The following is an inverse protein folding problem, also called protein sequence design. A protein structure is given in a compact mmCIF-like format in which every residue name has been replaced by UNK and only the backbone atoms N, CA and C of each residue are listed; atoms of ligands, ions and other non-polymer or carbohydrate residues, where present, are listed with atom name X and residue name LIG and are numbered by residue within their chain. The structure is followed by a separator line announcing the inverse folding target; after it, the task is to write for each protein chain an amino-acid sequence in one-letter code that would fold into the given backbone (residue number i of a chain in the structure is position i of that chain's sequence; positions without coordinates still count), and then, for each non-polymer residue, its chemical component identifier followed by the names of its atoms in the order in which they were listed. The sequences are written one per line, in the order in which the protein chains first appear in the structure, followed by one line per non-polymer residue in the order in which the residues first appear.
data_IF_257933149763
#
_entry.id   IF_257933149763
#
_cell.length_a   1.000
_cell.length_b   1.000
_cell.length_c   1.000
_cell.angle_alpha   90.00
_cell.angle_beta   90.00
_cell.angle_gamma   90.00
#
_symmetry.space_group_name_H-M   'P 1'
#
loop_
_entity.id
_entity.type
_entity.pdbx_description
1 polymer ?
#
# COMPACT_ATOMS: atom_id res chain seq x y z
N UNK A 1 5.54 -14.01 -11.44
CA UNK A 1 5.55 -12.64 -10.41
C UNK A 1 7.19 -12.22 -10.46
N UNK A 2 7.28 -10.63 -10.26
CA UNK A 2 8.29 -9.57 -10.34
C UNK A 2 7.92 -9.00 -8.81
N UNK A 3 8.65 -9.31 -8.14
CA UNK A 3 8.78 -8.52 -6.63
C UNK A 3 10.15 -7.21 -6.14
N UNK A 4 10.05 -6.10 -6.00
CA UNK A 4 10.94 -5.22 -6.03
C UNK A 4 10.69 -4.35 -4.74
N UNK A 5 11.15 -4.49 -3.54
CA UNK A 5 11.45 -3.73 -2.45
C UNK A 5 12.13 -2.23 -2.92
N UNK A 6 11.75 -1.31 -2.98
CA UNK A 6 11.85 -0.18 -3.39
C UNK A 6 12.38 0.82 -1.62
N UNK A 7 13.48 0.89 -1.05
CA UNK A 7 14.18 2.01 0.01
C UNK A 7 14.26 3.01 -0.39
N UNK A 8 13.27 4.41 0.27
CA UNK A 8 14.02 5.67 0.31
C UNK A 8 15.15 6.13 0.99
N UNK A 9 16.11 6.54 0.38
CA UNK A 9 17.50 6.45 1.26
C UNK A 9 16.82 7.55 2.11
N UNK A 10 17.58 7.79 3.34
CA UNK A 10 17.49 8.44 4.25
C UNK A 10 15.85 8.72 5.03
N UNK A 11 15.30 7.42 4.94
CA UNK A 11 13.85 7.91 5.47
C UNK A 11 14.04 5.26 5.73
N UNK A 12 13.11 5.49 6.73
CA UNK A 12 12.84 4.33 7.60
C UNK A 12 11.89 3.98 6.56
N UNK A 13 11.42 4.45 4.82
CA UNK A 13 10.14 4.05 4.46
C UNK A 13 10.78 2.92 3.29
N UNK A 14 9.41 1.90 3.03
CA UNK A 14 10.09 0.90 1.89
C UNK A 14 8.76 1.00 0.77
N UNK A 15 8.59 1.02 -0.43
CA UNK A 15 7.75 1.18 -0.90
C UNK A 15 7.88 -0.15 -2.03
N UNK A 16 6.73 -0.56 -2.54
CA UNK A 16 6.72 -2.20 -2.88
C UNK A 16 6.14 -1.97 -4.39
N UNK A 17 6.93 -2.63 -5.65
CA UNK A 17 6.45 -2.97 -6.87
C UNK A 17 6.52 -4.62 -7.32
N UNK A 18 4.93 -4.66 -7.84
CA UNK A 18 4.85 -5.89 -7.65
C UNK A 18 4.09 -6.16 -8.81
N UNK A 19 4.12 -7.60 -10.35
CA UNK A 19 4.38 -7.32 -10.96
C UNK A 19 3.95 -8.76 -11.25
N UNK A 20 2.90 -9.24 -12.55
CA UNK A 20 2.64 -10.57 -13.28
C UNK A 20 2.15 -9.63 -14.35
N UNK A 21 2.38 -10.97 -15.97
CA UNK A 21 1.86 -10.72 -16.94
C UNK A 21 2.84 -9.43 -17.35
N UNK A 22 1.92 -8.51 -18.04
CA UNK A 22 2.26 -7.11 -18.49
C UNK A 22 1.26 -5.81 -17.35
N UNK A 23 1.32 -6.50 -16.31
CA UNK A 23 0.49 -5.70 -15.64
C UNK A 23 1.46 -5.63 -13.89
N UNK A 24 0.94 -4.50 -13.65
CA UNK A 24 2.08 -4.09 -12.30
C UNK A 24 1.05 -3.06 -11.28
N UNK A 25 1.37 -2.91 -9.75
CA UNK A 25 1.10 -2.11 -8.81
C UNK A 25 2.06 -1.57 -7.98
N UNK A 26 2.26 -0.56 -7.55
CA UNK A 26 2.96 -0.05 -6.77
C UNK A 26 1.99 0.19 -5.27
N UNK A 27 2.75 -0.25 -4.45
CA UNK A 27 2.07 0.00 -2.91
C UNK A 27 3.02 1.47 -2.36
N UNK A 28 2.28 2.47 -1.72
CA UNK A 28 3.65 3.01 -0.91
C UNK A 28 4.45 4.04 -1.84
N UNK A 29 4.11 4.44 -2.91
CA UNK A 29 5.16 5.22 -3.64
C UNK A 29 6.15 6.62 -3.29
N UNK A 30 7.26 6.25 -3.21
CA UNK A 30 7.84 7.36 -2.72
C UNK A 30 8.02 8.60 -4.45
N UNK A 31 8.03 9.86 -4.02
CA UNK A 31 7.83 11.03 -4.57
C UNK A 31 8.58 11.37 -5.89
N UNK A 32 9.76 10.39 -5.91
CA UNK A 32 10.30 10.42 -7.29
C UNK A 32 9.92 9.43 -7.92
N UNK A 33 8.97 9.03 -8.76
CA UNK A 33 8.50 8.14 -9.36
C UNK A 33 9.29 7.44 -10.69
N UNK A 34 10.05 7.91 -10.82
CA UNK A 34 11.22 8.05 -12.06
C UNK A 34 11.62 6.01 -11.71
N UNK A 35 11.78 5.59 -10.77
CA UNK A 35 12.13 4.63 -10.39
C UNK A 35 10.96 3.34 -10.74
N UNK A 36 9.88 3.81 -10.14
CA UNK A 36 9.14 2.57 -10.62
C UNK A 36 8.51 3.02 -12.36
N UNK A 37 8.78 4.02 -13.04
CA UNK A 37 8.39 3.92 -14.08
C UNK A 37 9.49 2.77 -15.30
N UNK A 38 10.86 2.78 -14.58
CA UNK A 38 11.97 2.37 -15.21
C UNK A 38 12.14 0.81 -14.89
N UNK A 39 11.87 0.35 -13.74
CA UNK A 39 11.14 -1.10 -13.47
C UNK A 39 10.55 -1.03 -14.62
N UNK A 40 8.77 -0.54 -14.50
CA UNK A 40 7.88 -0.82 -15.36
C UNK A 40 8.33 -0.95 -17.19
N UNK A 41 8.88 0.15 -17.61
CA UNK A 41 9.66 0.15 -18.78
C UNK A 41 10.66 -1.38 -18.79
N UNK A 42 11.85 -1.78 -17.83
CA UNK A 42 12.30 -2.78 -18.32
C UNK A 42 12.10 -3.91 -18.28
N UNK A 43 10.92 -4.53 -17.76
CA UNK A 43 10.12 -5.61 -17.70
C UNK A 43 8.87 -5.57 -19.09
N UNK A 44 8.57 -4.66 -19.12
CA UNK A 44 7.56 -4.54 -20.49
C UNK A 44 6.32 -4.44 -19.88
N UNK A 45 6.26 -3.74 -18.50
CA UNK A 45 4.65 -3.96 -17.64
C UNK A 45 4.50 -2.49 -17.71
N UNK A 46 3.10 -2.25 -17.47
CA UNK A 46 2.17 -1.03 -16.89
C UNK A 46 1.26 -1.28 -15.86
N UNK A 47 1.72 0.01 -14.98
CA UNK A 47 1.62 0.23 -13.43
C UNK A 47 -0.15 0.70 -13.95
N UNK A 48 -1.18 -0.62 -13.18
CA UNK A 48 -2.21 -0.13 -13.70
C UNK A 48 -3.30 0.55 -12.03
N UNK A 49 -2.29 0.07 -11.17
CA UNK A 49 -3.00 0.34 -9.39
C UNK A 49 -1.55 0.81 -8.71
N UNK A 50 -1.81 2.02 -8.06
CA UNK A 50 -1.27 2.81 -7.00
C UNK A 50 -2.36 2.40 -5.67
N UNK A 51 -1.34 1.58 -4.33
CA UNK A 51 -2.45 1.91 -3.41
C UNK A 51 -1.43 2.18 -2.51
N UNK A 52 -1.87 3.20 -1.23
CA UNK A 52 -1.42 3.96 -0.01
C UNK A 52 -2.31 2.76 1.04
N UNK A 53 -1.49 2.91 1.92
CA UNK A 53 -1.51 1.65 3.21
C UNK A 53 -2.24 3.04 4.19
N UNK A 54 -1.53 3.89 4.42
CA UNK A 54 -1.93 5.35 4.89
C UNK A 54 -2.11 6.26 4.84
N UNK A 55 -2.59 7.61 4.71
CA UNK A 55 -2.02 8.70 4.85
C UNK A 55 -0.77 8.92 5.54
N UNK A 56 0.59 9.22 5.08
CA UNK A 56 1.96 9.73 5.64
C UNK A 56 1.88 10.85 6.10
N UNK A 57 3.11 10.18 7.37
CA UNK A 57 3.13 11.78 8.31
C UNK A 57 4.65 12.35 7.98
N UNK A 58 5.33 11.08 7.76
CA UNK A 58 6.56 11.51 7.33
C UNK A 58 7.30 11.81 6.25
N UNK A 59 6.69 11.46 4.59
CA UNK A 59 7.00 11.74 3.89
C UNK A 59 5.83 11.99 2.75
N UNK A 60 6.23 13.36 1.56
CA UNK A 60 4.88 13.54 0.52
C UNK A 60 5.06 11.92 -0.14
N UNK A 61 4.06 11.48 -0.43
CA UNK A 61 3.38 10.46 -0.96
C UNK A 61 3.64 10.97 -2.93
N UNK A 62 3.97 9.66 -3.49
CA UNK A 62 4.29 9.75 -5.11
C UNK A 62 2.98 9.32 -6.08
N UNK A 63 1.89 9.05 -4.91
CA UNK A 63 0.41 8.24 -6.03
C UNK A 63 0.48 9.70 -7.05
N UNK A 64 0.00 10.73 -6.92
CA UNK A 64 -0.48 11.58 -8.08
C UNK A 64 0.66 11.90 -9.11
N UNK A 65 1.68 11.74 -8.53
CA UNK A 65 3.28 12.23 -9.68
C UNK A 65 3.01 10.25 -10.56
N UNK A 66 3.37 9.63 -9.59
CA UNK A 66 3.12 8.27 -10.61
C UNK A 66 1.55 8.28 -11.52
N UNK A 67 0.55 8.38 -10.84
CA UNK A 67 -0.36 8.33 -11.80
C UNK A 67 -0.22 8.80 -13.44
N UNK A 68 0.07 10.71 -13.03
CA UNK A 68 0.36 11.70 -13.79
C UNK A 68 1.36 11.07 -15.24
N UNK A 69 2.04 9.96 -14.85
CA UNK A 69 3.01 9.49 -15.41
C UNK A 69 2.75 8.28 -16.42
N UNK A 70 1.53 7.14 -15.66
CA UNK A 70 1.07 5.91 -16.24
C UNK A 70 -0.25 6.05 -16.41
N UNK A 71 -1.56 6.74 -15.75
CA UNK A 71 -2.72 6.62 -15.97
C UNK A 71 -2.82 5.67 -15.12
N UNK A 72 -2.44 5.22 -13.83
CA UNK A 72 -2.66 4.56 -13.15
C UNK A 72 -4.13 5.10 -11.94
N UNK A 73 -4.88 3.84 -11.54
CA UNK A 73 -5.97 4.42 -10.44
C UNK A 73 -5.05 4.19 -9.32
N UNK A 74 -5.64 5.14 -8.17
CA UNK A 74 -5.15 5.39 -6.67
C UNK A 74 -6.30 4.91 -5.66
N UNK A 75 -5.64 4.03 -5.01
CA UNK A 75 -6.52 3.14 -3.97
C UNK A 75 -5.93 3.85 -2.41
N UNK A 76 -7.13 4.25 -1.48
CA UNK A 76 -6.34 4.29 -0.06
C UNK A 76 -7.88 3.62 0.51
N UNK A 77 -7.91 3.58 1.80
CA UNK A 77 -8.46 3.21 2.77
C UNK A 77 -9.41 4.15 3.09
N UNK A 78 -10.76 3.62 3.95
CA UNK A 78 -12.27 4.33 4.01
C UNK A 78 -11.95 5.18 5.69
N UNK A 79 -12.53 6.25 5.96
CA UNK A 79 -12.10 6.70 6.94
C UNK A 79 -11.32 8.45 6.87
N UNK A 80 -11.29 8.61 5.86
CA UNK A 80 -10.63 9.77 5.30
C UNK A 80 -10.97 10.10 3.95
N UNK A 81 -11.32 11.73 3.76
CA UNK A 81 -12.11 12.37 2.61
C UNK A 81 -10.42 12.51 1.79
N UNK A 82 -10.44 11.86 1.09
CA UNK A 82 -9.25 11.30 0.18
C UNK A 82 -9.37 12.35 -1.50
N UNK A 83 -9.33 13.71 -1.42
CA UNK A 83 -9.81 14.54 -2.60
C UNK A 83 -9.12 13.83 -3.81
N UNK A 84 -8.67 13.33 -3.56
CA UNK A 84 -8.10 12.15 -4.76
C UNK A 84 -8.03 10.51 -4.90
N UNK A 85 -7.85 9.83 -6.05
CA UNK A 85 -8.37 8.40 -5.19
C UNK A 85 -9.44 7.53 -5.49
N UNK A 86 -9.49 7.03 -5.34
CA UNK A 86 -10.72 5.59 -5.20
C UNK A 86 -10.59 5.44 -3.66
N UNK A 87 -11.73 5.06 -2.34
CA UNK A 87 -11.92 4.12 -1.22
C UNK A 87 -12.04 2.61 -1.68
N UNK A 88 -10.75 1.52 -1.21
CA UNK A 88 -11.35 0.30 -1.13
C UNK A 88 -11.79 0.02 0.35
N UNK A 89 -12.79 -0.96 0.32
CA UNK A 89 -13.48 -1.57 1.65
C UNK A 89 -12.47 -2.80 1.60
N UNK A 90 -13.23 -2.62 2.67
CA UNK A 90 -12.43 -4.21 3.39
C UNK A 90 -13.28 -5.46 2.76
N UNK A 91 -11.92 -6.24 2.40
CA UNK A 91 -12.01 -7.53 1.51
C UNK A 91 -12.18 -7.22 0.26
N UNK A 92 -12.10 -6.34 0.05
CA UNK A 92 -11.83 -5.95 -1.88
C UNK A 92 -11.09 -6.05 -2.39
N UNK A 93 -11.00 -6.89 -3.59
CA UNK A 93 -10.18 -7.15 -4.22
C UNK A 93 -9.67 -7.07 -5.51
N UNK A 94 -8.66 -6.96 -6.23
CA UNK A 94 -7.58 -5.93 -7.18
C UNK A 94 -7.49 -7.51 -8.03
N UNK A 95 -7.63 -8.13 -8.82
CA UNK A 95 -6.56 -8.85 -10.05
C UNK A 95 -5.66 -7.98 -11.26
N UNK A 96 -4.39 -8.40 -11.03
CA UNK A 96 -3.68 -7.86 -11.76
C UNK A 96 -2.55 -9.23 -12.55
N UNK A 97 -3.15 -9.67 -13.91
CA UNK A 97 -2.41 -10.38 -14.30
C UNK A 97 -2.89 -11.99 -13.39
N UNK A 98 -1.63 -13.00 -12.63
CA UNK A 98 -2.08 -14.09 -12.14
C UNK A 98 -2.22 -14.03 -10.90
N UNK A 99 -1.94 -12.64 -10.56
CA UNK A 99 -2.08 -12.30 -8.59
C UNK A 99 -3.38 -11.68 -8.79
N UNK A 100 -3.50 -11.38 -7.39
CA UNK A 100 -4.90 -10.63 -6.42
C UNK A 100 -4.35 -10.59 -5.23
N UNK A 101 -4.95 -8.95 -5.01
CA UNK A 101 -4.54 -8.11 -3.59
C UNK A 101 -5.97 -7.89 -3.39
N UNK A 102 -6.16 -8.29 -1.90
CA UNK A 102 -7.08 -8.52 -1.19
C UNK A 102 -6.82 -7.20 0.15
N UNK A 103 -7.48 -5.88 -0.06
CA UNK A 103 -8.04 -5.11 1.11
C UNK A 103 -8.22 -5.48 2.32
N UNK A 104 -7.32 -5.27 3.45
CA UNK A 104 -7.91 -5.76 4.65
C UNK A 104 -7.52 -4.36 5.33
N UNK A 105 -9.14 -3.91 5.74
CA UNK A 105 -8.86 -2.65 6.69
C UNK A 105 -8.20 -3.07 8.31
N UNK A 106 -6.82 -2.33 8.72
CA UNK A 106 -6.14 -2.47 9.52
C UNK A 106 -6.08 -1.08 10.30
N UNK A 107 -7.22 -0.36 11.25
CA UNK A 107 -7.23 0.79 11.33
C UNK A 107 -6.00 1.08 13.06
N UNK A 108 -5.77 1.92 12.95
CA UNK A 108 -4.79 1.93 14.42
C UNK A 108 -3.77 2.96 14.29
N UNK A 109 -2.94 2.69 13.05
CA UNK A 109 -1.81 3.47 13.24
C UNK A 109 -2.57 5.33 12.65
N UNK A 110 -3.22 4.69 11.70
CA UNK A 110 -4.47 6.06 11.05
C UNK A 110 -5.76 5.25 10.87
N UNK A 111 -6.32 5.73 11.27
CA UNK A 111 -7.79 5.48 10.63
C UNK A 111 -8.40 5.03 9.62
N UNK A 112 -7.96 5.37 8.74
CA UNK A 112 -8.08 4.68 7.36
C UNK A 112 -6.58 3.38 7.04
N UNK A 113 -5.91 3.13 7.22
CA UNK A 113 -4.72 1.93 7.21
C UNK A 113 -5.33 0.80 6.90
N UNK A 114 -4.74 0.54 5.76
CA UNK A 114 -4.98 -0.92 5.05
C UNK A 114 -3.58 -2.02 5.38
N UNK A 115 -3.63 -2.93 5.29
CA UNK A 115 -2.92 -3.92 5.39
C UNK A 115 -3.50 -4.51 3.42
N UNK A 116 -2.27 -5.31 2.42
CA UNK A 116 -2.60 -5.89 1.18
C UNK A 116 -2.20 -7.15 1.42
N UNK A 117 -2.93 -8.11 1.21
CA UNK A 117 -3.03 -9.68 1.72
C UNK A 117 -2.59 -10.04 -0.55
N UNK A 118 -1.76 -10.53 -0.84
CA UNK A 118 -1.30 -10.85 -2.31
C UNK A 118 -1.13 -12.63 -2.30
N UNK A 119 -1.77 -12.68 -3.21
CA UNK A 119 -2.76 -14.37 -3.73
C UNK A 119 -1.73 -14.39 -5.01
N UNK A 120 -0.62 -15.72 -5.08
CA UNK A 120 -0.58 -16.03 -6.55
C UNK A 120 -1.62 -17.07 -6.82
N UNK A 121 -2.89 -16.90 -7.79
CA UNK A 121 -3.66 -17.87 -8.24
C UNK A 121 -2.82 -18.93 -8.90
N UNK A 122 -2.00 -18.87 -10.38
CA UNK A 122 -1.70 -20.23 -10.39
C UNK A 122 -1.07 -21.12 -9.02
N UNK A 123 -0.05 -20.38 -8.03
CA UNK A 123 0.40 -21.45 -7.13
C UNK A 123 -0.82 -21.99 -6.02
N UNK A 124 -2.09 -20.90 -6.26
CA UNK A 124 -3.11 -21.49 -5.34
C UNK A 124 -3.60 -20.81 -4.21
N UNK A 125 -5.15 -21.00 -3.39
CA UNK A 125 -5.37 -19.75 -2.58
C UNK A 125 -4.78 -19.27 -1.54
N UNK A 126 -3.38 -19.63 -1.23
CA UNK A 126 -2.46 -19.26 0.16
C UNK A 126 -2.21 -18.06 0.17
N UNK A 127 -2.34 -17.15 0.47
CA UNK A 127 -1.26 -15.50 1.33
C UNK A 127 -0.13 -15.95 0.83
N UNK A 128 0.52 -15.23 0.12
CA UNK A 128 1.89 -15.27 0.18
C UNK A 128 3.11 -14.26 0.65
N UNK A 129 2.30 -12.78 0.49
CA UNK A 129 2.76 -11.76 1.31
C UNK A 129 1.50 -10.89 1.89
N UNK A 130 1.87 -10.16 3.19
CA UNK A 130 0.83 -8.84 3.11
C UNK A 130 1.65 -7.13 3.42
N UNK A 131 1.25 -6.63 3.00
CA UNK A 131 1.98 -5.44 3.35
C UNK A 131 0.89 -4.32 4.15
N UNK A 132 1.54 -4.35 5.26
CA UNK A 132 1.23 -4.16 6.82
C UNK A 132 1.04 -2.48 7.03
N UNK A 133 1.64 -1.77 5.93
CA UNK A 133 2.19 -0.18 6.23
C UNK A 133 2.65 0.19 7.28
N UNK A 134 1.95 1.07 8.10
CA UNK A 134 2.78 1.18 9.76
C UNK A 134 1.83 0.37 10.42
N UNK A 135 0.78 -0.60 10.63
CA UNK A 135 0.25 -1.47 11.60
C UNK A 135 0.67 -2.18 12.12
N UNK A 136 1.76 -3.03 11.27
CA UNK A 136 2.42 -4.21 11.67
C UNK A 136 4.17 -3.91 11.16
N UNK A 137 5.16 -3.68 12.06
CA UNK A 137 6.14 -3.58 11.75
C UNK A 137 7.17 -5.27 12.31
N UNK A 138 8.48 -5.52 11.76
CA UNK A 138 9.45 -6.50 12.48
C UNK A 138 9.68 -6.55 13.98
N UNK A 139 9.03 -7.04 15.03
CA UNK A 139 9.19 -6.81 15.88
C UNK A 139 8.67 -5.60 16.86
N UNK A 140 7.50 -4.84 16.34
CA UNK A 140 6.92 -3.59 16.32
C UNK A 140 5.75 -3.36 15.96
N UNK A 141 5.24 -2.49 16.54
CA UNK A 141 3.67 -2.17 15.34
C UNK A 141 3.82 -0.21 15.51
N UNK A 142 3.39 0.06 14.37
CA UNK A 142 2.38 1.68 14.20
C UNK A 142 2.48 2.30 15.36
N UNK A 143 2.96 3.61 15.61
CA UNK A 143 2.56 4.89 16.97
C UNK A 143 0.99 4.63 16.84
N UNK A 144 0.37 5.49 17.33
CA UNK A 144 -1.02 5.48 17.62
C UNK A 144 -1.88 7.01 17.99
N UNK A 145 -0.59 7.93 18.58
CA UNK A 145 -1.14 8.93 18.83
C UNK A 145 -0.64 10.26 18.15
N UNK A 146 -0.36 9.81 16.62
CA UNK A 146 -0.73 10.72 16.14
C UNK A 146 -1.62 12.10 15.98
N UNK A 147 -2.91 11.40 16.09
CA UNK A 147 -4.15 12.10 16.32
C UNK A 147 -4.28 13.32 17.59
N UNK A 148 -3.80 12.87 18.29
CA UNK A 148 -3.42 13.43 20.00
C UNK A 148 -3.40 12.21 20.59
N UNK A 149 -2.90 12.81 21.75
CA UNK A 149 -2.72 11.60 23.26
C UNK A 149 -3.85 11.34 23.50
N UNK A 150 -5.21 11.84 23.58
CA UNK A 150 -6.12 11.21 23.82
C UNK A 150 -6.81 10.49 23.04
N UNK A 151 -6.31 10.06 21.57
CA UNK A 151 -6.95 9.10 20.90
C UNK A 151 -6.28 7.92 20.80
N UNK A 152 -5.20 7.97 21.69
CA UNK A 152 -4.27 6.83 21.64
C UNK A 152 -4.53 5.57 21.92
N UNK A 153 -5.30 6.05 23.41
CA UNK A 153 -5.84 4.52 23.81
C UNK A 153 -7.28 3.73 22.72
N UNK A 154 -7.69 4.78 21.91
CA UNK A 154 -8.86 4.37 21.13
C UNK A 154 -8.54 3.67 19.91
N UNK A 155 -7.22 4.53 19.06
CA UNK A 155 -6.19 3.83 17.86
C UNK A 155 -5.37 2.42 18.21
N UNK A 156 -4.97 2.52 19.62
CA UNK A 156 -4.72 1.12 20.52
C UNK A 156 -5.19 0.18 20.14
N UNK A 157 -6.52 0.35 20.47
CA UNK A 157 -7.81 -0.84 20.77
C UNK A 157 -8.03 -1.30 19.23
N UNK A 158 -8.01 0.07 18.24
CA UNK A 158 -8.31 -0.47 16.95
C UNK A 158 -7.30 -1.48 16.58
N UNK A 159 -5.55 -1.23 16.79
CA UNK A 159 -4.73 -1.93 16.33
C UNK A 159 -4.71 -2.81 16.48
N UNK A 160 -4.62 -3.19 17.77
CA UNK A 160 -4.76 -4.74 18.77
C UNK A 160 -5.59 -5.21 18.08
N UNK A 161 -7.19 -4.85 17.91
CA UNK A 161 -8.42 -5.79 17.20
C UNK A 161 -7.85 -6.25 15.41
N UNK A 162 -7.14 -5.80 14.70
CA UNK A 162 -6.35 -5.71 13.37
C UNK A 162 -5.47 -7.11 12.93
N UNK A 163 -4.62 -6.74 14.51
CA UNK A 163 -3.29 -7.50 14.18
C UNK A 163 -3.20 -9.19 14.99
#
# INVERSE_FOLDING_TARGET
MIFERIKSEGLAHLSYFIGSGNEAVVIDPRRDCDVYTDIARREGMRINHILETHRNEDYVIGSKELQNLTGADIYHGPGLDFKYGNTLEDGQEIVFGSLKITALHTPGHTDESMSYALIDLDAGDEVIMVFTGDALFIGDVGRTDLYGPEEASRLAGNLYDSI
#
